data_IF_692741358467
#
_entry.id   IF_692741358467
#
_cell.length_a   1.000
_cell.length_b   1.000
_cell.length_c   1.000
_cell.angle_alpha   90.00
_cell.angle_beta   90.00
_cell.angle_gamma   90.00
#
_symmetry.space_group_name_H-M   'P 1'
#
loop_
_entity.id
_entity.type
_entity.pdbx_description
1 polymer ?
#
# COMPACT_ATOMS: atom_id res chain seq x y z
N UNK A 1 -9.55 22.91 25.35
CA UNK A 1 -8.13 22.04 24.42
C UNK A 1 -6.78 22.12 26.08
N UNK A 2 -6.46 20.39 25.70
CA UNK A 2 -5.69 20.10 26.66
C UNK A 2 -4.41 19.68 25.67
N UNK A 3 -3.34 20.41 26.11
CA UNK A 3 -1.68 19.59 25.53
C UNK A 3 -1.77 18.54 25.73
N UNK A 4 -1.07 17.65 25.13
CA UNK A 4 -0.61 16.10 25.10
C UNK A 4 0.02 16.01 25.80
N UNK A 5 1.44 16.88 26.08
CA UNK A 5 1.92 16.91 27.02
C UNK A 5 1.89 16.75 28.61
N UNK A 6 0.41 17.18 28.99
CA UNK A 6 0.22 17.42 30.09
C UNK A 6 -1.11 16.15 30.56
N UNK A 7 -1.02 15.54 29.53
CA UNK A 7 -1.98 14.06 29.60
C UNK A 7 -1.46 13.08 29.45
N UNK A 8 -0.01 12.73 29.56
CA UNK A 8 0.78 11.64 29.52
C UNK A 8 1.90 11.72 30.12
N UNK A 9 2.15 10.80 31.20
CA UNK A 9 3.21 11.03 31.87
C UNK A 9 4.73 10.62 30.58
N UNK A 10 4.93 9.68 29.70
CA UNK A 10 5.73 8.92 28.90
C UNK A 10 5.21 8.63 27.02
N UNK A 11 5.90 9.08 26.42
CA UNK A 11 5.87 8.92 25.02
C UNK A 11 7.03 8.21 24.89
N UNK A 12 6.24 6.81 23.94
CA UNK A 12 6.95 5.92 22.77
C UNK A 12 7.21 6.03 21.72
N UNK A 13 8.44 7.02 21.02
CA UNK A 13 8.01 6.96 19.60
C UNK A 13 8.64 5.31 19.03
N UNK A 14 7.96 4.94 18.26
CA UNK A 14 8.71 3.81 17.60
C UNK A 14 8.83 4.40 15.82
N UNK A 15 10.15 3.99 15.04
CA UNK A 15 10.18 4.09 13.78
C UNK A 15 10.71 2.45 13.62
N UNK A 16 9.49 2.33 12.47
CA UNK A 16 8.79 0.82 12.00
C UNK A 16 10.01 0.67 10.90
N UNK A 17 10.82 -0.50 10.90
CA UNK A 17 11.52 -0.50 9.80
C UNK A 17 10.55 -2.63 9.41
N UNK A 18 11.13 -3.45 8.50
CA UNK A 18 10.85 -4.72 8.11
C UNK A 18 11.33 -5.54 9.08
N UNK A 19 12.83 -5.39 9.71
CA UNK A 19 13.20 -6.34 10.38
C UNK A 19 13.46 -6.03 12.10
N UNK A 20 13.59 -4.73 12.46
CA UNK A 20 13.58 -4.25 14.09
C UNK A 20 12.51 -2.82 13.92
N UNK A 21 12.23 -2.65 15.03
CA UNK A 21 11.77 -1.63 15.29
C UNK A 21 12.67 -0.85 15.91
N UNK A 22 12.74 0.60 16.12
CA UNK A 22 13.34 1.38 17.23
C UNK A 22 12.58 2.11 17.93
N UNK A 23 12.77 2.12 19.37
CA UNK A 23 11.64 2.18 19.81
C UNK A 23 12.20 3.95 21.25
N UNK A 24 11.86 4.45 21.14
CA UNK A 24 12.93 5.88 22.07
C UNK A 24 11.61 6.37 23.37
N UNK A 25 11.59 6.00 24.48
CA UNK A 25 11.06 6.40 25.65
C UNK A 25 11.20 8.27 26.35
N UNK A 26 10.13 9.10 26.00
CA UNK A 26 10.70 10.14 26.52
C UNK A 26 9.77 10.38 27.55
N UNK A 27 9.91 12.08 28.49
CA UNK A 27 9.23 12.10 29.61
C UNK A 27 8.30 13.28 29.06
N UNK A 28 7.39 13.71 29.48
CA UNK A 28 6.09 14.38 29.01
C UNK A 28 7.09 16.05 29.01
N UNK A 29 8.11 16.31 29.72
CA UNK A 29 9.36 17.26 28.93
C UNK A 29 10.37 17.26 27.93
N UNK A 30 9.86 16.15 27.23
CA UNK A 30 11.12 15.75 26.22
C UNK A 30 12.64 15.15 26.56
N UNK A 31 12.13 14.79 28.04
CA UNK A 31 13.80 14.25 28.43
C UNK A 31 14.06 12.56 27.80
N UNK A 32 15.25 12.28 27.02
CA UNK A 32 14.97 11.05 26.62
C UNK A 32 15.70 9.78 28.06
N UNK A 33 14.65 8.68 28.24
CA UNK A 33 15.23 7.83 29.17
C UNK A 33 15.98 6.75 28.80
N UNK A 34 15.49 6.66 27.66
CA UNK A 34 16.31 5.42 26.62
C UNK A 34 15.70 5.21 25.08
N UNK A 35 16.70 4.53 24.79
CA UNK A 35 16.67 4.05 23.24
C UNK A 35 16.72 2.52 23.19
N UNK A 36 15.95 1.82 22.59
CA UNK A 36 16.46 0.37 22.47
C UNK A 36 15.56 -0.13 21.35
N UNK A 37 16.19 -1.07 20.34
CA UNK A 37 15.16 -2.08 19.06
C UNK A 37 14.93 -3.40 19.21
N UNK A 38 14.16 -3.72 19.01
CA UNK A 38 13.38 -4.90 18.68
C UNK A 38 13.17 -5.64 17.97
N UNK A 39 13.70 -6.70 17.24
CA UNK A 39 13.01 -7.56 16.13
C UNK A 39 11.60 -7.31 15.74
N UNK A 40 10.70 -7.49 15.01
CA UNK A 40 9.39 -7.43 14.20
C UNK A 40 8.77 -8.96 14.64
N UNK A 41 9.50 -9.95 15.39
CA UNK A 41 8.88 -11.34 15.92
C UNK A 41 7.91 -10.69 17.16
N UNK A 42 6.88 -11.58 17.03
CA UNK A 42 5.95 -11.68 18.12
C UNK A 42 6.85 -11.26 19.57
N UNK A 43 7.42 -12.14 19.73
CA UNK A 43 8.52 -12.82 21.12
C UNK A 43 9.43 -11.17 20.86
N UNK A 44 9.68 -10.59 20.03
CA UNK A 44 10.70 -8.76 20.11
C UNK A 44 9.42 -8.20 20.07
N UNK A 45 8.25 -8.15 19.64
CA UNK A 45 7.18 -6.96 20.53
C UNK A 45 6.88 -7.42 21.81
N UNK A 46 6.92 -8.65 22.58
CA UNK A 46 6.76 -8.52 23.93
C UNK A 46 7.54 -8.09 24.59
N UNK A 47 8.93 -8.42 23.94
CA UNK A 47 10.06 -8.01 24.73
C UNK A 47 10.22 -6.22 24.99
N UNK A 48 9.17 -5.76 24.04
CA UNK A 48 9.73 -4.24 23.42
C UNK A 48 8.25 -3.32 24.81
N UNK A 49 7.22 -4.58 24.69
CA UNK A 49 6.17 -3.71 25.87
C UNK A 49 6.77 -4.41 27.42
N UNK A 50 7.80 -5.25 27.26
CA UNK A 50 7.89 -5.53 28.75
C UNK A 50 8.92 -4.91 29.06
N UNK A 51 9.85 -4.11 28.55
CA UNK A 51 10.62 -3.43 28.27
C UNK A 51 10.23 -1.95 28.75
N UNK A 52 9.58 -1.34 28.38
CA UNK A 52 8.40 0.10 28.07
C UNK A 52 7.77 -0.01 29.57
N UNK A 53 7.35 -1.55 29.68
CA UNK A 53 6.26 -1.33 31.33
C UNK A 53 7.32 -1.12 32.21
N UNK A 54 9.37 -1.88 32.56
CA UNK A 54 9.64 -1.69 33.07
C UNK A 54 10.56 0.11 33.57
N UNK A 55 10.59 0.36 32.27
CA UNK A 55 10.63 2.12 32.10
C UNK A 55 9.86 2.77 32.43
N UNK A 56 8.58 2.68 32.47
CA UNK A 56 7.50 3.67 32.42
C UNK A 56 6.55 3.14 34.25
N UNK A 57 7.64 2.11 34.83
CA UNK A 57 6.92 1.57 36.18
C UNK A 57 5.63 0.76 35.71
N UNK A 58 5.18 0.67 34.72
CA UNK A 58 3.88 0.31 34.15
C UNK A 58 2.57 1.29 33.67
N UNK A 59 3.59 1.79 33.93
CA UNK A 59 2.05 3.32 33.74
C UNK A 59 1.41 3.42 32.50
N UNK A 60 0.30 3.09 32.46
CA UNK A 60 -0.87 3.45 31.43
C UNK A 60 -0.84 4.38 30.52
N UNK A 61 -0.78 5.29 31.52
CA UNK A 61 -0.60 7.10 30.92
C UNK A 61 0.41 7.16 30.25
N UNK A 62 0.73 6.43 29.37
CA UNK A 62 2.12 6.19 28.19
C UNK A 62 1.64 6.13 27.18
N UNK A 63 1.86 6.91 26.45
CA UNK A 63 1.32 7.49 25.22
C UNK A 63 2.07 7.26 23.92
N UNK A 64 2.23 5.59 23.12
CA UNK A 64 3.00 5.44 22.09
C UNK A 64 2.16 5.99 20.80
N UNK A 65 3.62 6.48 20.07
CA UNK A 65 3.44 7.34 18.60
C UNK A 65 4.02 6.56 18.01
N UNK A 66 3.80 6.19 17.08
CA UNK A 66 4.07 4.85 15.92
C UNK A 66 3.89 5.03 14.61
N UNK A 67 5.19 5.20 14.00
CA UNK A 67 5.02 5.77 12.68
C UNK A 67 4.85 4.55 11.65
N UNK A 68 4.35 4.69 10.85
CA UNK A 68 3.14 3.54 9.85
C UNK A 68 2.58 2.92 10.25
N UNK A 69 1.32 3.11 11.67
CA UNK A 69 1.00 2.45 12.22
C UNK A 69 0.02 1.07 11.32
N UNK A 70 -0.33 1.98 10.11
CA UNK A 70 -1.23 1.17 9.28
C UNK A 70 -0.43 0.06 8.19
N UNK A 71 1.02 0.24 8.17
CA UNK A 71 1.75 -0.96 7.26
C UNK A 71 2.82 -1.99 8.32
N UNK A 72 4.00 -1.24 8.63
CA UNK A 72 5.22 -2.15 9.28
C UNK A 72 4.81 -1.76 10.89
N UNK A 73 4.11 -0.84 10.93
CA UNK A 73 3.62 -0.92 12.88
C UNK A 73 2.16 -1.37 13.33
N UNK A 74 1.71 -2.12 11.68
CA UNK A 74 0.27 -2.71 12.22
C UNK A 74 0.30 -4.00 13.11
N UNK A 75 1.06 -4.94 13.19
CA UNK A 75 1.30 -5.79 14.16
C UNK A 75 1.39 -4.73 15.77
N UNK A 76 2.28 -4.41 15.38
CA UNK A 76 2.85 -3.63 16.85
C UNK A 76 1.47 -2.75 17.36
N UNK A 77 1.17 -2.15 16.28
CA UNK A 77 -0.18 -1.39 17.00
C UNK A 77 -1.49 -2.10 17.86
N UNK A 78 -1.57 -3.25 17.13
CA UNK A 78 -2.48 -3.94 18.01
C UNK A 78 -1.88 -5.26 18.97
N UNK A 79 -0.74 -5.20 19.27
CA UNK A 79 -0.27 -5.50 20.62
C UNK A 79 -0.40 -4.25 21.66
N UNK A 80 -0.03 -3.28 21.24
CA UNK A 80 0.15 -2.04 22.44
C UNK A 80 -1.26 -1.77 22.06
N UNK A 81 -2.28 -1.93 21.51
CA UNK A 81 -3.53 -2.07 22.09
C UNK A 81 -4.51 -2.99 23.26
N UNK A 82 -4.18 -4.20 22.54
CA UNK A 82 -4.35 -5.12 23.53
C UNK A 82 -3.95 -5.36 24.74
N UNK A 83 -2.72 -4.20 24.82
CA UNK A 83 -1.92 -4.56 26.47
C UNK A 83 -2.48 -2.75 27.37
N UNK A 84 -3.32 -2.64 26.82
CA UNK A 84 -3.90 -1.74 27.12
C UNK A 84 -3.61 0.23 27.21
N UNK A 85 -2.57 0.18 26.37
CA UNK A 85 -1.74 1.61 26.38
C UNK A 85 -2.34 2.01 25.09
N UNK A 86 -2.76 3.23 25.07
CA UNK A 86 -2.92 4.01 23.91
C UNK A 86 -1.94 4.61 22.87
N UNK A 87 -2.55 4.52 21.58
CA UNK A 87 -1.54 4.81 20.42
C UNK A 87 -2.08 5.18 19.69
N UNK A 88 -1.58 6.22 19.13
CA UNK A 88 -1.20 6.60 17.85
C UNK A 88 -0.94 7.03 16.58
N UNK A 89 -0.82 7.43 15.64
CA UNK A 89 0.12 7.49 14.21
C UNK A 89 0.71 8.90 14.39
N UNK A 90 1.73 8.50 14.13
CA UNK A 90 3.40 10.05 14.06
C UNK A 90 2.65 10.86 12.80
N UNK A 91 2.22 11.78 13.17
CA UNK A 91 2.89 12.88 11.80
C UNK A 91 3.49 12.52 10.48
N UNK A 92 3.16 13.25 9.39
CA UNK A 92 4.09 13.27 9.03
C UNK A 92 5.07 14.48 9.13
N UNK A 93 6.57 13.60 9.55
CA UNK A 93 7.94 15.07 10.02
C UNK A 93 8.27 15.53 8.15
N UNK A 94 8.25 16.92 8.17
CA UNK A 94 8.55 17.56 7.45
C UNK A 94 9.87 16.91 6.86
N UNK A 95 10.25 16.78 5.40
CA UNK A 95 11.11 16.28 5.22
C UNK A 95 12.87 17.72 5.07
N UNK A 96 12.12 19.05 5.42
CA UNK A 96 13.26 20.02 5.55
C UNK A 96 13.87 19.84 7.28
N UNK A 97 13.51 19.21 8.07
CA UNK A 97 13.68 19.08 8.96
C UNK A 97 15.21 18.19 9.50
N UNK A 98 15.03 17.27 8.44
CA UNK A 98 16.27 16.27 7.96
C UNK A 98 17.46 16.66 7.76
N UNK A 99 17.39 18.06 6.90
CA UNK A 99 18.80 18.65 6.66
C UNK A 99 19.97 18.98 7.52
N UNK A 100 21.24 18.39 7.57
CA UNK A 100 22.60 19.11 8.57
C UNK A 100 22.49 18.15 9.88
N UNK A 101 21.82 17.01 10.04
CA UNK A 101 21.91 16.01 11.27
C UNK A 101 21.98 14.52 10.81
N UNK A 102 22.78 13.93 11.26
CA UNK A 102 22.76 12.67 10.67
C UNK A 102 21.40 11.79 10.66
N UNK A 103 21.67 11.15 9.61
CA UNK A 103 20.62 10.08 9.87
C UNK A 103 20.64 8.60 10.63
N UNK A 104 20.50 8.63 12.18
CA UNK A 104 20.10 7.26 12.66
C UNK A 104 18.23 7.46 13.48
N UNK A 105 18.08 5.45 13.21
CA UNK A 105 17.16 5.36 13.78
C UNK A 105 16.64 5.73 15.10
N UNK A 106 17.59 6.17 16.11
CA UNK A 106 17.84 6.76 16.73
C UNK A 106 17.15 7.63 17.27
N UNK A 107 17.53 8.74 16.42
CA UNK A 107 16.99 10.08 16.29
C UNK A 107 15.93 10.41 15.61
N UNK A 108 15.49 9.27 15.06
CA UNK A 108 13.66 9.27 14.44
C UNK A 108 13.17 8.90 15.36
N UNK A 109 13.21 7.95 16.22
CA UNK A 109 12.62 7.08 16.87
C UNK A 109 12.26 8.23 18.30
N UNK A 110 13.23 8.98 18.45
CA UNK A 110 12.90 10.35 19.68
C UNK A 110 12.34 11.17 18.84
N UNK A 111 12.40 11.63 17.92
CA UNK A 111 12.12 12.86 17.50
C UNK A 111 10.10 12.69 17.06
N UNK A 112 9.72 11.17 16.75
CA UNK A 112 8.37 10.87 16.62
C UNK A 112 8.04 10.78 18.15
N UNK A 113 8.33 10.30 18.97
CA UNK A 113 8.27 10.45 20.46
C UNK A 113 7.64 11.94 20.79
N UNK A 114 8.56 13.12 20.39
CA UNK A 114 8.76 14.62 20.73
C UNK A 114 7.43 14.89 19.96
N UNK A 115 7.54 14.38 18.64
CA UNK A 115 6.53 15.34 17.44
C UNK A 115 4.64 15.73 17.81
N UNK A 116 4.68 15.09 18.99
CA UNK A 116 2.76 14.81 19.71
C UNK A 116 3.35 15.82 21.09
N UNK A 117 4.30 16.12 21.90
CA UNK A 117 3.96 16.91 23.15
C UNK A 117 3.61 18.18 22.74
N UNK A 118 3.72 18.69 21.45
CA UNK A 118 2.85 20.40 21.44
C UNK A 118 1.58 20.71 21.30
N UNK A 119 1.04 18.95 20.82
CA UNK A 119 -0.15 18.85 20.30
C UNK A 119 -1.24 19.51 21.19
N UNK A 120 -2.54 19.93 20.81
CA UNK A 120 -4.02 19.68 21.14
C UNK A 120 -4.56 17.92 21.05
N UNK A 121 -4.41 17.48 22.14
CA UNK A 121 -5.20 16.18 22.00
C UNK A 121 -6.23 15.69 21.01
N UNK A 122 -6.89 16.98 20.13
CA UNK A 122 -8.16 16.66 19.31
C UNK A 122 -7.22 17.01 17.89
N UNK A 123 -6.16 16.63 17.97
CA UNK A 123 -4.81 16.32 16.66
C UNK A 123 -4.39 15.66 16.69
N UNK A 124 -4.52 14.40 17.97
CA UNK A 124 -3.54 13.63 17.57
C UNK A 124 -4.72 12.17 16.80
N UNK A 125 -3.94 11.51 16.00
CA UNK A 125 -4.32 10.51 15.17
C UNK A 125 -4.21 8.81 14.80
N UNK A 126 -5.39 8.81 15.93
CA UNK A 126 -5.95 7.53 16.38
C UNK A 126 -5.85 6.79 15.16
N UNK A 127 -4.82 5.64 15.45
CA UNK A 127 -5.18 4.36 14.28
C UNK A 127 -6.46 3.84 14.18
N UNK A 128 -7.17 3.95 13.22
CA UNK A 128 -8.56 3.01 12.57
C UNK A 128 -7.78 1.62 12.64
N UNK A 129 -8.65 0.83 13.80
CA UNK A 129 -8.58 -0.37 13.99
C UNK A 129 -9.04 -1.30 13.14
N UNK A 130 -8.24 -1.89 11.96
CA UNK A 130 -8.10 -2.82 11.37
C UNK A 130 -8.79 -4.29 11.25
N UNK A 131 -9.51 -4.55 12.23
CA UNK A 131 -10.04 -5.60 12.13
C UNK A 131 -10.92 -6.02 11.62
N UNK A 132 -11.27 -7.32 11.60
CA UNK A 132 -12.56 -8.23 11.06
C UNK A 132 -12.73 -8.20 9.26
N UNK A 133 -13.91 -7.72 9.04
CA UNK A 133 -14.52 -7.31 7.59
C UNK A 133 -13.73 -6.22 7.38
N UNK A 134 -13.29 -5.15 7.71
CA UNK A 134 -12.77 -3.73 7.16
C UNK A 134 -11.13 -4.67 7.22
N UNK A 135 -10.21 -5.06 7.52
CA UNK A 135 -8.85 -5.75 7.41
C UNK A 135 -9.04 -6.38 6.17
N UNK A 136 -10.23 -7.62 6.14
CA UNK A 136 -10.01 -8.54 4.84
C UNK A 136 -10.82 -7.66 4.02
N UNK A 137 -11.21 -6.74 3.86
CA UNK A 137 -11.99 -6.09 2.38
C UNK A 137 -10.42 -5.27 2.16
N UNK A 138 -9.57 -4.49 3.22
CA UNK A 138 -8.11 -4.09 2.71
C UNK A 138 -7.32 -5.23 2.17
N UNK A 139 -6.91 -6.28 2.26
CA UNK A 139 -6.59 -7.28 1.76
C UNK A 139 -6.75 -7.95 0.87
N UNK A 140 -7.74 -7.81 0.22
CA UNK A 140 -8.54 -8.15 -0.62
C UNK A 140 -8.62 -6.83 -2.07
N UNK A 141 -8.78 -5.81 -1.79
CA UNK A 141 -8.49 -4.52 -2.71
C UNK A 141 -6.69 -4.17 -3.26
N UNK A 142 -6.01 -4.94 -1.75
CA UNK A 142 -4.34 -4.92 -2.41
C UNK A 142 -4.05 -5.82 -3.41
N UNK A 143 -4.81 -7.17 -3.06
CA UNK A 143 -4.60 -8.30 -4.47
C UNK A 143 -5.41 -7.88 -5.44
N UNK A 144 -6.44 -7.31 -5.24
CA UNK A 144 -6.77 -6.66 -7.00
C UNK A 144 -6.40 -5.50 -7.61
N UNK A 145 -5.71 -5.19 -6.89
CA UNK A 145 -4.84 -3.92 -7.47
C UNK A 145 -3.79 -4.34 -7.87
N UNK A 146 -2.95 -5.30 -7.22
CA UNK A 146 -1.68 -6.50 -7.72
C UNK A 146 -2.11 -7.14 -9.20
N UNK A 147 -3.19 -7.92 -8.69
CA UNK A 147 -3.84 -8.54 -9.94
C UNK A 147 -4.22 -7.64 -11.11
N UNK A 148 -4.46 -7.21 -11.11
CA UNK A 148 -4.97 -5.70 -12.05
C UNK A 148 -3.95 -5.30 -13.10
N UNK A 149 -2.90 -5.16 -12.21
CA UNK A 149 -1.45 -4.08 -13.15
C UNK A 149 -0.56 -5.40 -13.71
N UNK A 150 -1.00 -6.90 -12.81
CA UNK A 150 -0.24 -8.20 -13.82
C UNK A 150 -0.98 -8.21 -14.79
N UNK A 151 -2.36 -8.19 -15.05
CA UNK A 151 -3.26 -8.70 -15.97
C UNK A 151 -2.82 -7.60 -17.05
N UNK A 152 -3.11 -6.36 -16.41
CA UNK A 152 -2.62 -5.54 -17.81
C UNK A 152 -0.91 -5.35 -18.50
N UNK A 153 -0.34 -5.59 -17.96
CA UNK A 153 1.50 -5.88 -17.98
C UNK A 153 1.36 -7.52 -19.01
N UNK A 154 0.40 -8.56 -18.94
CA UNK A 154 0.66 -9.82 -19.64
C UNK A 154 0.18 -9.47 -20.99
N UNK A 155 -1.45 -8.89 -20.87
CA UNK A 155 -1.89 -8.02 -21.97
C UNK A 155 -0.99 -7.45 -23.04
N UNK A 156 -0.84 -6.32 -22.45
CA UNK A 156 0.35 -5.60 -23.50
C UNK A 156 1.75 -6.40 -23.83
N UNK A 157 2.30 -7.20 -23.07
CA UNK A 157 3.37 -8.27 -23.20
C UNK A 157 2.94 -8.89 -24.65
N UNK A 158 1.50 -9.77 -24.43
CA UNK A 158 1.11 -10.60 -25.72
C UNK A 158 0.56 -9.74 -26.81
N UNK A 159 -0.01 -8.37 -26.56
CA UNK A 159 0.02 -7.49 -27.58
C UNK A 159 1.23 -7.06 -28.79
N UNK A 160 2.31 -6.86 -27.71
CA UNK A 160 3.63 -6.65 -28.52
C UNK A 160 3.93 -7.49 -29.53
N UNK A 161 4.43 -8.65 -28.67
CA UNK A 161 4.91 -10.08 -29.18
C UNK A 161 3.68 -10.52 -30.37
N UNK A 162 2.44 -10.35 -30.82
CA UNK A 162 1.81 -10.82 -31.75
C UNK A 162 1.99 -9.69 -32.94
N UNK A 163 2.24 -8.48 -32.59
CA UNK A 163 2.03 -7.44 -33.64
C UNK A 163 3.79 -7.95 -34.01
N UNK A 164 5.10 -8.14 -33.60
CA UNK A 164 6.36 -8.06 -34.20
C UNK A 164 6.57 -9.08 -34.58
N UNK A 165 5.71 -10.12 -34.10
CA UNK A 165 5.65 -11.92 -35.10
C UNK A 165 4.18 -12.07 -35.47
N UNK A 166 4.17 -12.37 -36.98
CA UNK A 166 3.16 -12.94 -37.57
C UNK A 166 3.11 -14.29 -36.90
N UNK A 167 2.07 -14.40 -35.90
CA UNK A 167 1.30 -15.52 -35.59
C UNK A 167 -0.33 -15.77 -36.28
N UNK A 168 -0.54 -15.03 -36.89
CA UNK A 168 -2.05 -15.28 -37.66
C UNK A 168 -2.81 -14.57 -37.26
N UNK A 169 -2.33 -13.31 -35.87
CA UNK A 169 -3.86 -12.43 -35.23
C UNK A 169 -3.59 -11.15 -35.61
N UNK A 170 -4.73 -10.39 -36.23
CA UNK A 170 -5.02 -9.03 -36.05
C UNK A 170 -4.84 -8.07 -34.90
N UNK A 171 -3.63 -7.67 -34.68
CA UNK A 171 -2.72 -7.34 -33.07
C UNK A 171 -3.08 -5.65 -33.73
N UNK A 172 -4.10 -5.03 -34.56
CA UNK A 172 -3.59 -3.72 -34.86
C UNK A 172 -4.60 -2.36 -33.84
N UNK A 173 -5.11 -3.31 -33.39
CA UNK A 173 -6.61 -3.20 -32.36
C UNK A 173 -5.76 -3.98 -30.91
N UNK A 174 -6.10 -2.97 -29.83
CA UNK A 174 -6.12 -4.00 -28.44
C UNK A 174 -6.48 -5.30 -29.01
N UNK A 175 -5.83 -6.58 -28.22
CA UNK A 175 -6.51 -8.04 -28.11
C UNK A 175 -7.81 -8.13 -27.46
N UNK A 176 -9.14 -8.63 -28.27
CA UNK A 176 -10.28 -8.78 -27.45
C UNK A 176 -10.43 -9.98 -26.62
N UNK A 177 -11.15 -10.58 -25.76
CA UNK A 177 -11.44 -11.58 -24.91
C UNK A 177 -11.31 -12.83 -25.84
N UNK A 178 -11.93 -12.77 -26.78
CA UNK A 178 -12.03 -13.66 -28.11
C UNK A 178 -10.52 -14.47 -28.54
N UNK A 179 -10.17 -13.10 -28.77
CA UNK A 179 -8.40 -13.49 -29.45
C UNK A 179 -7.55 -14.08 -28.55
N UNK A 180 -7.84 -13.68 -26.86
CA UNK A 180 -6.72 -14.38 -26.22
C UNK A 180 -7.52 -15.56 -25.35
N UNK A 181 -8.54 -15.98 -25.66
CA UNK A 181 -9.22 -16.92 -25.74
C UNK A 181 -8.73 -18.34 -26.44
N UNK A 182 -8.94 -17.86 -27.75
CA UNK A 182 -8.04 -18.42 -29.00
C UNK A 182 -6.36 -19.01 -28.94
N UNK A 183 -6.01 -17.63 -28.62
CA UNK A 183 -4.38 -17.88 -28.46
C UNK A 183 -4.11 -18.87 -27.43
N UNK A 184 -5.12 -18.59 -25.55
CA UNK A 184 -4.89 -19.89 -24.64
C UNK A 184 -4.89 -21.33 -25.28
N UNK A 185 -5.77 -21.68 -26.34
CA UNK A 185 -5.90 -22.90 -26.77
C UNK A 185 -5.00 -23.60 -28.21
N UNK A 186 -4.49 -22.54 -28.29
CA UNK A 186 -3.29 -23.13 -29.33
C UNK A 186 -2.53 -24.27 -28.92
N UNK A 187 -2.15 -24.44 -29.80
CA UNK A 187 -1.21 -25.86 -29.60
C UNK A 187 0.42 -25.72 -30.43
N UNK A 188 1.60 -25.95 -29.77
CA UNK A 188 2.64 -26.00 -30.45
C UNK A 188 2.69 -26.83 -31.77
N UNK A 189 3.25 -26.15 -33.07
CA UNK A 189 3.54 -26.77 -34.45
C UNK A 189 5.11 -26.95 -34.58
N UNK A 190 5.19 -27.75 -35.40
CA UNK A 190 6.92 -27.34 -36.29
C UNK A 190 6.42 -27.10 -36.57
N UNK A 191 7.10 -25.18 -36.66
CA UNK A 191 7.36 -24.61 -37.41
C UNK A 191 9.46 -23.83 -36.89
N UNK A 192 9.46 -22.70 -37.41
CA UNK A 192 11.24 -22.36 -37.14
C UNK A 192 11.27 -22.14 -36.03
N UNK A 193 12.60 -22.36 -35.36
CA UNK A 193 12.35 -22.21 -33.69
C UNK A 193 12.23 -20.71 -32.82
N UNK A 194 12.10 -19.36 -34.09
CA UNK A 194 11.31 -18.21 -33.42
C UNK A 194 10.21 -18.22 -33.18
N UNK A 195 9.27 -18.89 -34.63
CA UNK A 195 7.76 -18.88 -34.49
C UNK A 195 7.46 -19.60 -33.60
N UNK A 196 7.96 -20.88 -33.40
CA UNK A 196 7.60 -21.93 -31.97
C UNK A 196 7.76 -21.10 -30.89
N UNK A 197 9.10 -20.66 -30.08
CA UNK A 197 9.03 -20.10 -29.15
C UNK A 197 8.66 -18.44 -28.72
N UNK A 198 8.01 -18.26 -30.30
CA UNK A 198 6.87 -16.99 -29.91
C UNK A 198 5.58 -17.31 -29.80
N UNK A 199 5.15 -18.33 -30.52
CA UNK A 199 3.16 -19.18 -30.20
C UNK A 199 3.53 -19.52 -28.51
N UNK A 200 4.76 -20.41 -28.52
CA UNK A 200 4.79 -20.89 -26.64
C UNK A 200 4.41 -19.92 -25.28
N UNK A 201 5.21 -18.81 -26.11
CA UNK A 201 5.20 -17.55 -25.08
C UNK A 201 4.25 -17.07 -25.20
N UNK A 202 3.30 -16.61 -26.47
CA UNK A 202 2.19 -16.31 -26.63
C UNK A 202 0.81 -16.89 -25.99
N UNK A 203 1.02 -18.57 -25.97
CA UNK A 203 0.08 -19.47 -25.02
C UNK A 203 0.04 -19.12 -23.62
N UNK A 204 1.50 -18.83 -23.61
CA UNK A 204 1.62 -19.09 -22.00
C UNK A 204 1.12 -17.43 -21.50
N UNK A 205 1.18 -16.07 -22.22
CA UNK A 205 0.72 -15.11 -22.16
C UNK A 205 -0.93 -15.02 -21.51
N UNK A 206 -1.20 -15.64 -22.69
CA UNK A 206 -3.04 -15.84 -22.85
C UNK A 206 -3.27 -16.47 -21.85
N UNK A 207 -2.91 -17.73 -21.62
CA UNK A 207 -3.57 -18.28 -20.11
C UNK A 207 -3.01 -17.86 -18.85
N UNK A 208 -2.22 -17.15 -18.37
CA UNK A 208 -2.02 -15.94 -17.62
C UNK A 208 -2.76 -14.90 -17.43
N UNK A 209 -3.58 -14.38 -18.58
CA UNK A 209 -4.29 -13.38 -18.75
C UNK A 209 -5.62 -13.80 -18.14
N UNK A 210 -6.08 -15.16 -18.69
CA UNK A 210 -7.76 -16.25 -18.50
C UNK A 210 -6.99 -16.33 -16.66
N UNK A 211 -6.32 -16.81 -16.41
CA UNK A 211 -6.05 -17.34 -14.75
C UNK A 211 -6.59 -16.26 -13.99
N UNK A 212 -5.78 -14.84 -14.74
CA UNK A 212 -5.77 -13.73 -14.15
C UNK A 212 -7.21 -13.10 -14.02
N UNK A 213 -8.01 -13.23 -15.05
CA UNK A 213 -9.75 -13.14 -14.95
C UNK A 213 -10.42 -13.76 -13.94
N UNK A 214 -9.96 -15.28 -14.26
CA UNK A 214 -10.96 -16.03 -12.81
C UNK A 214 -10.35 -15.46 -10.92
N UNK A 215 -9.22 -15.30 -11.08
CA UNK A 215 -8.77 -14.37 -9.54
C UNK A 215 -9.27 -13.61 -9.53
N UNK A 216 -10.04 -12.43 -10.68
CA UNK A 216 -10.41 -11.12 -10.50
C UNK A 216 -11.89 -11.47 -10.10
N UNK A 217 -12.29 -12.21 -10.43
CA UNK A 217 -13.75 -12.66 -10.46
C UNK A 217 -13.87 -13.35 -8.90
N UNK A 218 -13.30 -14.07 -8.79
CA UNK A 218 -13.27 -14.64 -7.62
C UNK A 218 -12.97 -13.76 -6.56
N UNK A 219 -11.58 -12.58 -5.96
CA UNK A 219 -11.97 -11.81 -5.79
C UNK A 219 -13.13 -10.96 -5.59
N UNK A 220 -13.58 -10.55 -6.00
CA UNK A 220 -15.38 -10.30 -6.95
C UNK A 220 -16.24 -9.95 -5.93
N UNK A 221 -16.59 -11.40 -5.77
CA UNK A 221 -17.21 -12.39 -5.33
C UNK A 221 -17.03 -12.21 -4.00
N UNK A 222 -15.74 -12.41 -2.96
CA UNK A 222 -15.29 -12.36 -2.11
C UNK A 222 -15.63 -10.65 -1.63
N UNK A 223 -15.21 -9.84 -2.12
CA UNK A 223 -15.22 -8.07 -1.30
C UNK A 223 -16.91 -8.42 -1.44
N UNK A 224 -17.63 -8.40 -2.25
CA UNK A 224 -19.15 -8.00 -2.63
C UNK A 224 -19.82 -9.13 -1.12
N UNK A 225 -19.47 -10.11 -0.94
CA UNK A 225 -19.94 -11.48 0.03
C UNK A 225 -20.01 -10.44 1.22
N UNK A 226 -18.38 -9.96 1.07
CA UNK A 226 -17.73 -9.26 2.68
C UNK A 226 -18.52 -7.95 3.34
N UNK A 227 -18.76 -6.99 2.06
CA UNK A 227 -19.72 -5.54 1.81
C UNK A 227 -21.05 -5.73 2.07
N UNK A 228 -21.88 -7.19 1.78
CA UNK A 228 -23.03 -7.36 1.82
C UNK A 228 -23.42 -8.09 3.08
N UNK A 229 -22.40 -8.61 3.87
CA UNK A 229 -22.19 -9.18 5.32
C UNK A 229 -21.58 -7.95 6.16
N UNK A 230 -21.54 -7.18 5.93
CA UNK A 230 -20.84 -5.48 6.81
C UNK A 230 -22.23 -4.80 7.40
N UNK A 231 -22.15 -4.45 8.57
CA UNK A 231 -23.15 -3.50 8.93
C UNK A 231 -23.22 -2.29 8.45
N UNK A 232 -22.33 -1.78 7.19
CA UNK A 232 -22.37 -0.35 6.56
C UNK A 232 -23.16 -0.72 5.05
N UNK A 233 -23.62 -2.10 4.51
CA UNK A 233 -23.98 -2.63 3.69
C UNK A 233 -25.44 -1.18 3.29
N UNK A 234 -25.97 -1.29 4.15
CA UNK A 234 -27.50 -0.28 4.15
C UNK A 234 -27.15 0.91 3.54
N UNK A 235 -25.89 1.58 4.05
CA UNK A 235 -25.17 2.61 3.37
C UNK A 235 -24.40 3.20 2.20
N UNK A 236 -24.14 1.73 1.61
CA UNK A 236 -23.54 1.83 0.61
C UNK A 236 -24.49 1.27 -0.44
N UNK A 237 -25.85 0.69 -0.47
CA UNK A 237 -26.66 0.81 -1.40
C UNK A 237 -27.58 2.47 -1.39
N UNK A 238 -27.56 3.36 -0.91
CA UNK A 238 -27.71 4.79 -0.58
C UNK A 238 -26.94 5.27 -1.69
N UNK A 239 -26.17 5.08 -2.13
CA UNK A 239 -24.74 5.68 -3.38
C UNK A 239 -25.21 6.30 -4.37
N UNK A 240 -25.99 6.87 -5.32
CA UNK A 240 -26.05 7.17 -6.26
C UNK A 240 -25.14 7.18 -6.94
N UNK A 241 -24.44 6.03 -7.76
CA UNK A 241 -24.10 5.75 -8.71
C UNK A 241 -23.62 4.01 -8.03
N UNK A 242 -24.07 3.42 -8.35
CA UNK A 242 -23.36 2.04 -7.71
C UNK A 242 -24.46 1.41 -8.66
N UNK A 243 -24.58 2.18 -10.47
CA UNK A 243 -24.96 1.10 -11.35
C UNK A 243 -24.43 -0.40 -11.20
N UNK A 244 -24.85 -1.20 -11.61
CA UNK A 244 -24.21 -2.57 -11.97
C UNK A 244 -23.34 -2.26 -13.15
N UNK A 245 -22.58 -3.39 -13.41
CA UNK A 245 -21.63 -3.89 -14.35
C UNK A 245 -21.57 -2.58 -15.68
N UNK A 246 -20.40 -2.17 -15.13
CA UNK A 246 -20.18 -1.62 -16.51
C UNK A 246 -19.23 -3.13 -17.35
N UNK A 247 -19.31 -3.42 -18.79
CA UNK A 247 -18.30 -4.41 -19.02
C UNK A 247 -16.97 -3.73 -18.95
N UNK A 248 -15.87 -4.98 -18.62
CA UNK A 248 -14.49 -5.26 -18.40
C UNK A 248 -14.07 -4.70 -19.91
N UNK A 249 -14.28 -3.43 -20.64
CA UNK A 249 -13.77 -3.07 -21.80
C UNK A 249 -14.44 -1.47 -22.09
N UNK A 250 -13.01 -0.91 -21.32
CA UNK A 250 -13.06 0.76 -21.44
C UNK A 250 -11.80 1.25 -20.55
N UNK A 251 -10.86 0.91 -22.25
CA UNK A 251 -9.45 1.95 -21.17
C UNK A 251 -9.70 3.38 -21.14
N UNK A 252 -9.42 4.27 -20.39
CA UNK A 252 -9.62 5.47 -19.47
C UNK A 252 -8.70 6.29 -21.19
N UNK A 253 -9.07 6.87 -22.24
CA UNK A 253 -8.79 8.14 -22.68
C UNK A 253 -7.84 9.22 -21.95
N UNK A 254 -6.77 9.16 -22.16
CA UNK A 254 -5.75 9.95 -21.48
C UNK A 254 -6.51 11.50 -22.42
N UNK A 255 -6.38 12.88 -21.58
CA UNK A 255 -7.10 14.17 -21.92
C UNK A 255 -5.98 14.00 -23.22
N UNK A 256 -6.36 14.36 -24.46
CA UNK A 256 -5.86 14.87 -25.75
C UNK A 256 -6.04 16.59 -25.39
N UNK A 257 -4.54 16.80 -25.46
CA UNK A 257 -3.81 17.99 -25.00
C UNK A 257 -4.22 18.93 -26.89
N UNK A 258 -5.05 19.48 -27.17
CA UNK A 258 -5.51 20.37 -28.32
C UNK A 258 -4.58 21.75 -27.64
N UNK A 259 -3.70 22.03 -28.40
CA UNK A 259 -2.97 23.27 -28.07
C UNK A 259 -2.34 24.23 -29.03
N UNK A 260 -3.28 24.41 -30.60
CA UNK A 260 -2.19 25.23 -31.08
C UNK A 260 -1.33 26.49 -31.00
N UNK A 261 0.03 25.66 -31.21
CA UNK A 261 1.17 27.35 -30.63
C UNK A 261 2.16 27.30 -31.44
N UNK A 262 2.01 28.05 -33.02
CA UNK A 262 3.17 28.39 -33.74
C UNK A 262 4.18 29.28 -33.01
N UNK A 263 5.44 29.03 -32.85
CA UNK A 263 6.59 30.00 -32.53
C UNK A 263 7.83 29.66 -33.59
N UNK A 264 8.06 30.85 -34.10
CA UNK A 264 8.90 30.40 -35.27
C UNK A 264 10.89 30.10 -35.36
N UNK A 265 11.56 29.80 -35.90
CA UNK A 265 12.83 29.58 -36.28
C UNK A 265 13.58 30.74 -35.51
N UNK A 266 14.54 31.03 -35.27
CA UNK A 266 15.71 31.63 -34.80
C UNK A 266 17.21 31.12 -34.55
N UNK A 267 17.58 30.64 -35.01
CA UNK A 267 19.01 31.24 -35.20
C UNK A 267 20.19 31.50 -34.25
N UNK A 268 21.02 30.79 -33.50
CA UNK A 268 22.44 31.63 -33.93
C UNK A 268 23.37 30.26 -33.47
N UNK A 269 24.39 29.93 -33.87
CA UNK A 269 25.35 29.53 -34.23
C UNK A 269 26.65 30.30 -33.73
N UNK A 270 27.61 29.56 -32.99
CA UNK A 270 29.27 30.14 -32.31
C UNK A 270 29.05 30.44 -31.00
N UNK A 271 29.86 29.57 -30.41
CA UNK A 271 31.11 29.37 -30.09
C UNK A 271 31.76 28.36 -29.62
#
# INVERSE_FOLDING_TARGET
MSIVAHLYSFFIGVDTHARNHVYSIVTNTGILVETRSFPTTSAGIKRALTWAGRRTSGDLDTLWVVEGAASYGAVLTGHIAAAGYPVVEAGRMDAKARHGVGKSDELDSRRIAASVLPLDADQLRWPRHGEGVRQALRVLLSARDAMSTERTRAINSLTALVRTIDLGIDARKSLTSDQVDEIAKWRTRNEDVDLSTAREEAIRLAKRVLALNDDLQTNHNRLTELVEASPAAPLLGMSPGSAHSAPLCASPRGPTRGGCGTRPRSQLWRE
#
